data_IF_910065610420
#
_entry.id   IF_910065610420
#
_cell.length_a   1.000
_cell.length_b   1.000
_cell.length_c   1.000
_cell.angle_alpha   90.00
_cell.angle_beta   90.00
_cell.angle_gamma   90.00
#
_symmetry.space_group_name_H-M   'P 1'
#
loop_
_entity.id
_entity.type
_entity.pdbx_description
1 polymer ?
#
# COMPACT_ATOMS: atom_id res chain seq x y z
N UNK A 1 -52.29 34.43 3.80
CA UNK A 1 -51.23 34.61 3.30
C UNK A 1 -50.13 34.01 3.97
N UNK A 2 -48.63 33.16 3.39
CA UNK A 2 -47.82 32.09 4.07
C UNK A 2 -46.57 33.80 4.15
N UNK A 3 -45.84 33.63 5.08
CA UNK A 3 -44.91 34.78 4.82
C UNK A 3 -43.48 34.10 4.50
N UNK A 4 -42.78 35.10 3.78
CA UNK A 4 -41.73 34.48 2.95
C UNK A 4 -40.49 33.68 4.10
N UNK A 5 -40.62 34.29 5.24
CA UNK A 5 -39.88 33.23 6.33
C UNK A 5 -40.10 32.31 6.33
N UNK A 6 -41.35 31.58 6.62
CA UNK A 6 -41.72 29.88 6.64
C UNK A 6 -41.35 29.12 5.45
N UNK A 7 -41.50 29.66 4.20
CA UNK A 7 -41.38 29.31 2.97
C UNK A 7 -39.38 29.10 2.52
N UNK A 8 -38.87 29.84 3.30
CA UNK A 8 -37.80 29.77 2.60
C UNK A 8 -37.06 28.35 4.02
N UNK A 9 -37.39 28.54 5.17
CA UNK A 9 -36.80 27.39 6.26
C UNK A 9 -37.37 26.14 6.14
N UNK A 10 -38.87 26.00 4.83
CA UNK A 10 -39.10 24.92 4.25
C UNK A 10 -38.10 24.20 3.40
N UNK A 11 -37.90 24.86 2.41
CA UNK A 11 -37.24 24.89 1.65
C UNK A 11 -35.40 24.45 1.79
N UNK A 12 -35.03 24.93 2.75
CA UNK A 12 -33.36 24.64 3.39
C UNK A 12 -33.71 23.45 4.41
N UNK A 13 -34.84 23.23 4.86
CA UNK A 13 -35.41 21.29 5.70
C UNK A 13 -35.60 20.47 4.69
N UNK A 14 -36.37 20.72 3.69
CA UNK A 14 -36.67 19.75 2.05
C UNK A 14 -35.26 20.02 1.47
N UNK A 15 -34.07 20.68 1.49
CA UNK A 15 -32.46 20.17 1.05
C UNK A 15 -31.98 19.60 1.80
N UNK A 16 -31.77 20.05 3.01
CA UNK A 16 -31.27 19.16 3.72
C UNK A 16 -31.13 17.77 3.98
N UNK A 17 -32.64 17.57 4.15
CA UNK A 17 -32.85 16.13 4.05
C UNK A 17 -32.74 15.38 2.93
N UNK A 18 -32.58 15.73 2.07
CA UNK A 18 -32.67 15.00 0.79
C UNK A 18 -30.50 14.91 0.72
N UNK A 19 -29.80 15.68 0.85
CA UNK A 19 -28.54 15.95 1.51
C UNK A 19 -28.12 14.56 1.94
N UNK A 20 -28.84 14.52 3.12
CA UNK A 20 -28.77 13.36 4.29
C UNK A 20 -28.78 12.33 3.56
N UNK A 21 -29.84 11.82 2.53
CA UNK A 21 -30.65 10.56 2.17
C UNK A 21 -29.32 10.53 1.04
N UNK A 22 -28.99 10.87 0.42
CA UNK A 22 -27.89 10.87 -0.84
C UNK A 22 -27.05 10.83 -0.48
N UNK A 23 -26.48 11.42 0.64
CA UNK A 23 -24.93 11.25 1.52
C UNK A 23 -25.06 9.73 1.87
N UNK A 24 -26.39 9.21 2.69
CA UNK A 24 -26.47 7.60 3.37
C UNK A 24 -25.72 6.55 1.96
N UNK A 25 -26.64 6.71 1.13
CA UNK A 25 -26.91 6.01 0.16
C UNK A 25 -25.29 6.09 -0.66
N UNK A 26 -24.61 7.04 -0.79
CA UNK A 26 -23.13 7.46 -1.56
C UNK A 26 -22.41 6.61 -0.41
N UNK A 27 -22.50 6.54 0.85
CA UNK A 27 -21.83 6.06 2.12
C UNK A 27 -21.79 4.27 1.88
N UNK A 28 -22.94 4.19 1.37
CA UNK A 28 -23.75 2.63 1.28
C UNK A 28 -23.04 2.29 0.18
N UNK A 29 -22.95 2.69 -0.94
CA UNK A 29 -22.01 2.20 -2.37
C UNK A 29 -21.02 2.02 -2.29
N UNK A 30 -19.93 3.33 -1.88
CA UNK A 30 -18.61 2.81 -1.67
C UNK A 30 -18.31 1.70 -0.57
N UNK A 31 -18.96 1.49 0.69
CA UNK A 31 -18.65 0.61 1.12
C UNK A 31 -18.85 -0.84 0.26
N UNK A 32 -20.36 -1.16 -0.31
CA UNK A 32 -20.44 -1.76 -1.22
C UNK A 32 -19.29 -2.14 -2.20
N UNK A 33 -18.65 -1.04 -2.86
CA UNK A 33 -17.53 -0.74 -4.19
C UNK A 33 -16.37 -1.81 -3.33
N UNK A 34 -15.65 -1.06 -1.89
CA UNK A 34 -14.56 -1.74 -1.13
C UNK A 34 -14.92 -3.08 -1.10
N UNK A 35 -15.87 -3.78 -0.43
CA UNK A 35 -16.18 -4.96 -0.57
C UNK A 35 -15.62 -5.93 -1.91
N UNK A 36 -16.07 -5.10 -2.88
CA UNK A 36 -15.93 -5.63 -4.31
C UNK A 36 -14.15 -5.37 -4.42
N UNK A 37 -13.89 -4.66 -4.01
CA UNK A 37 -12.54 -4.40 -4.46
C UNK A 37 -11.46 -5.68 -3.47
N UNK A 38 -11.94 -5.67 -2.45
CA UNK A 38 -11.21 -6.63 -1.47
C UNK A 38 -11.54 -7.91 -2.04
N UNK A 39 -12.81 -8.37 -2.28
CA UNK A 39 -12.62 -9.78 -2.79
C UNK A 39 -12.29 -10.40 -4.14
N UNK A 40 -11.85 -8.95 -4.90
CA UNK A 40 -11.08 -9.07 -6.49
C UNK A 40 -9.54 -9.61 -5.70
N UNK A 41 -9.14 -8.34 -5.11
CA UNK A 41 -7.94 -8.69 -4.31
C UNK A 41 -7.29 -10.06 -3.79
N UNK A 42 -8.05 -10.67 -2.88
CA UNK A 42 -8.39 -11.98 -2.55
C UNK A 42 -8.35 -13.12 -3.45
N UNK A 43 -9.10 -12.83 -4.58
CA UNK A 43 -9.15 -14.05 -5.58
C UNK A 43 -8.66 -13.81 -7.23
N UNK A 44 -8.32 -12.87 -7.59
CA UNK A 44 -7.59 -12.33 -8.52
C UNK A 44 -6.03 -12.86 -8.99
N UNK A 45 -5.51 -13.70 -7.99
CA UNK A 45 -3.96 -14.18 -7.45
C UNK A 45 -3.20 -12.61 -7.64
N UNK A 46 -3.94 -11.83 -6.95
CA UNK A 46 -3.55 -10.63 -7.40
C UNK A 46 -2.16 -10.38 -6.00
N UNK A 47 -0.41 -10.58 -6.55
CA UNK A 47 -0.07 -10.71 -5.87
C UNK A 47 1.16 -9.10 -6.35
N UNK A 48 1.56 -8.37 -5.22
CA UNK A 48 2.09 -6.88 -5.58
C UNK A 48 3.79 -7.18 -5.75
N UNK A 49 4.22 -8.27 -5.72
CA UNK A 49 5.55 -8.43 -6.04
C UNK A 49 5.39 -9.17 -7.68
N UNK A 50 4.44 -9.17 -7.97
CA UNK A 50 4.05 -9.67 -9.23
C UNK A 50 4.93 -8.67 -10.48
N UNK A 51 6.16 -9.22 -11.13
CA UNK A 51 6.63 -8.43 -12.35
C UNK A 51 6.21 -8.11 -13.49
N UNK A 52 6.16 -6.76 -13.76
CA UNK A 52 5.79 -6.25 -15.30
C UNK A 52 7.27 -6.77 -15.90
N UNK A 53 6.30 -7.41 -17.44
CA UNK A 53 7.33 -7.42 -18.63
C UNK A 53 7.98 -5.74 -18.74
N UNK A 54 8.98 -5.00 -18.90
CA UNK A 54 9.45 -3.74 -19.38
C UNK A 54 9.00 -3.64 -20.73
N UNK A 55 8.73 -1.95 -20.45
CA UNK A 55 8.24 -1.24 -21.90
C UNK A 55 9.69 -1.39 -23.10
N UNK A 56 9.38 -1.59 -24.07
CA UNK A 56 10.45 -1.81 -25.21
C UNK A 56 10.45 -3.12 -25.84
N UNK A 57 10.14 -3.88 -25.64
CA UNK A 57 9.75 -5.58 -26.18
C UNK A 57 8.80 -5.72 -26.77
N UNK A 58 8.07 -6.49 -27.90
CA UNK A 58 6.55 -6.85 -28.01
C UNK A 58 5.73 -6.55 -27.09
N UNK A 59 5.74 -7.23 -25.49
CA UNK A 59 4.88 -7.80 -24.46
C UNK A 59 4.71 -6.96 -23.61
N UNK A 60 5.81 -5.77 -24.14
CA UNK A 60 5.81 -5.17 -22.56
C UNK A 60 4.43 -4.42 -21.95
N UNK A 61 4.25 -3.94 -20.35
CA UNK A 61 3.31 -4.30 -19.79
C UNK A 61 2.59 -4.83 -19.19
N UNK A 62 2.80 -6.34 -19.86
CA UNK A 62 1.86 -7.58 -19.64
C UNK A 62 2.48 -8.18 -17.99
N UNK A 63 1.62 -8.44 -17.41
CA UNK A 63 2.07 -9.26 -16.00
C UNK A 63 2.82 -10.99 -16.46
N UNK A 64 4.05 -11.05 -15.66
CA UNK A 64 4.96 -12.35 -16.29
C UNK A 64 4.60 -12.89 -14.73
N UNK A 65 4.63 -14.27 -14.60
CA UNK A 65 4.37 -15.26 -13.93
C UNK A 65 2.78 -15.99 -13.83
N UNK A 66 2.10 -15.69 -15.02
CA UNK A 66 0.56 -16.32 -15.14
C UNK A 66 0.67 -17.94 -15.38
N UNK A 67 1.28 -18.57 -15.13
CA UNK A 67 0.69 -20.16 -15.00
C UNK A 67 1.15 -20.68 -16.32
N UNK A 68 1.82 -20.87 -17.12
CA UNK A 68 2.41 -21.80 -18.01
C UNK A 68 3.49 -22.67 -17.60
N UNK A 69 3.36 -24.24 -17.61
CA UNK A 69 4.19 -25.01 -17.97
C UNK A 69 5.58 -24.65 -18.47
N UNK A 70 6.91 -24.86 -17.97
CA UNK A 70 8.04 -24.15 -17.96
C UNK A 70 9.41 -24.88 -17.21
N UNK A 71 9.84 -25.50 -17.30
CA UNK A 71 11.38 -26.05 -16.31
C UNK A 71 12.29 -24.69 -16.36
N UNK A 72 12.43 -24.91 -14.71
CA UNK A 72 13.38 -23.63 -14.87
C UNK A 72 14.88 -23.69 -15.13
N UNK A 73 14.75 -23.54 -16.28
CA UNK A 73 16.11 -23.61 -16.97
C UNK A 73 16.91 -22.12 -16.93
N UNK A 74 18.04 -22.72 -16.05
CA UNK A 74 19.20 -20.88 -15.67
C UNK A 74 19.56 -20.75 -16.56
N UNK A 75 19.41 -19.97 -17.64
CA UNK A 75 19.76 -19.92 -18.78
C UNK A 75 18.93 -18.65 -19.78
N UNK A 76 19.25 -17.64 -18.87
CA UNK A 76 18.70 -16.08 -19.17
C UNK A 76 18.68 -15.04 -17.97
N UNK A 77 19.85 -14.47 -17.75
CA UNK A 77 19.93 -13.56 -17.44
C UNK A 77 18.98 -11.99 -17.89
N UNK A 78 18.30 -11.76 -16.37
CA UNK A 78 17.53 -10.76 -16.84
C UNK A 78 18.47 -9.47 -17.07
N UNK A 79 17.76 -8.16 -18.33
CA UNK A 79 18.04 -7.35 -17.82
C UNK A 79 18.35 -6.61 -16.57
N UNK A 80 19.04 -6.06 -16.23
CA UNK A 80 19.31 -5.44 -15.02
C UNK A 80 18.32 -4.97 -14.49
N UNK A 81 17.48 -4.39 -14.46
CA UNK A 81 16.50 -3.35 -13.83
C UNK A 81 15.39 -4.57 -13.11
N UNK A 82 15.28 -5.73 -13.77
CA UNK A 82 14.65 -7.12 -12.85
C UNK A 82 15.30 -7.12 -11.61
N UNK A 83 16.98 -7.88 -11.98
CA UNK A 83 17.93 -7.70 -10.29
C UNK A 83 17.78 -6.69 -9.58
N UNK A 84 17.85 -5.36 -10.01
CA UNK A 84 17.43 -4.28 -9.39
C UNK A 84 16.07 -4.07 -8.19
N UNK A 85 15.12 -4.83 -9.20
CA UNK A 85 13.99 -4.57 -8.52
C UNK A 85 13.86 -5.69 -7.58
N UNK A 86 14.21 -6.78 -7.94
CA UNK A 86 14.62 -8.28 -6.73
C UNK A 86 15.06 -7.53 -5.98
N UNK A 87 16.20 -6.95 -5.77
CA UNK A 87 17.16 -6.83 -5.14
C UNK A 87 16.84 -5.70 -3.92
N UNK A 88 15.92 -4.83 -4.50
CA UNK A 88 15.51 -3.71 -4.03
C UNK A 88 14.13 -3.86 -3.16
N UNK A 89 13.31 -4.94 -3.53
CA UNK A 89 12.59 -6.16 -2.59
C UNK A 89 13.35 -6.69 -1.19
N UNK A 90 13.98 -7.30 -1.54
CA UNK A 90 14.84 -8.11 -0.52
C UNK A 90 15.45 -7.19 0.38
N UNK A 91 15.98 -6.26 -0.10
CA UNK A 91 16.86 -4.98 0.58
C UNK A 91 15.81 -4.79 1.67
N UNK A 92 14.69 -4.03 0.99
CA UNK A 92 13.53 -3.82 2.34
C UNK A 92 13.21 -4.88 3.01
N UNK A 93 12.41 -5.96 2.87
CA UNK A 93 12.20 -6.99 3.71
C UNK A 93 13.53 -7.07 4.71
N UNK A 94 15.00 -6.82 4.47
CA UNK A 94 15.98 -6.95 5.50
C UNK A 94 15.85 -5.85 6.52
N UNK A 95 15.61 -5.14 5.73
CA UNK A 95 15.51 -3.70 6.61
C UNK A 95 14.05 -3.61 7.73
N UNK A 96 13.02 -4.23 7.09
CA UNK A 96 11.95 -4.28 7.61
C UNK A 96 11.79 -5.39 8.92
N UNK A 97 12.93 -6.48 8.52
CA UNK A 97 12.75 -7.43 9.56
C UNK A 97 13.89 -7.25 10.73
N UNK A 98 14.97 -5.70 10.36
CA UNK A 98 15.56 -5.64 11.23
C UNK A 98 15.01 -4.87 12.12
N UNK A 99 14.02 -3.52 11.50
CA UNK A 99 13.26 -2.23 12.43
C UNK A 99 12.32 -3.19 13.22
N UNK A 100 11.37 -4.38 12.95
CA UNK A 100 10.66 -5.22 13.99
C UNK A 100 11.55 -5.77 15.22
N UNK A 101 12.88 -6.16 15.16
CA UNK A 101 14.00 -6.28 16.08
C UNK A 101 14.17 -5.22 16.59
N UNK A 102 14.72 -4.17 16.62
CA UNK A 102 14.57 -2.81 16.79
C UNK A 102 13.39 -2.18 17.90
N UNK A 103 11.94 -2.53 17.38
CA UNK A 103 11.01 -2.07 17.72
C UNK A 103 10.78 -3.25 19.02
N UNK A 104 11.23 -4.05 19.16
CA UNK A 104 11.01 -4.94 19.77
C UNK A 104 11.77 -4.38 21.00
N UNK A 105 12.64 -4.45 20.91
CA UNK A 105 13.66 -3.58 22.21
C UNK A 105 13.06 -2.19 22.76
N UNK A 106 12.93 -1.85 21.58
CA UNK A 106 12.40 0.07 21.99
C UNK A 106 10.63 -0.42 22.78
N UNK A 107 10.09 -1.49 22.44
CA UNK A 107 8.97 -1.83 23.95
C UNK A 107 9.12 -2.21 24.89
N UNK A 108 10.54 -2.83 24.98
CA UNK A 108 10.81 -3.19 26.56
C UNK A 108 11.65 -2.41 27.65
N UNK A 109 12.19 -1.14 26.83
CA UNK A 109 13.03 -0.30 26.96
C UNK A 109 11.96 1.11 27.52
N UNK A 110 10.90 1.26 26.93
CA UNK A 110 10.18 2.50 26.91
C UNK A 110 10.59 3.72 26.99
N UNK A 111 12.15 3.93 26.46
CA UNK A 111 12.56 5.12 26.10
C UNK A 111 11.96 5.71 24.64
N UNK A 112 11.99 7.21 24.41
CA UNK A 112 11.62 7.44 23.17
C UNK A 112 12.86 7.49 21.82
N UNK A 113 13.87 7.61 22.82
CA UNK A 113 15.21 7.87 22.38
C UNK A 113 15.12 6.63 20.93
N UNK A 114 15.51 5.32 22.07
CA UNK A 114 15.30 3.46 21.23
C UNK A 114 14.14 4.00 19.92
N UNK A 115 12.82 4.47 19.92
CA UNK A 115 12.45 4.33 18.46
C UNK A 115 12.79 5.88 17.61
N UNK A 116 13.21 6.74 18.16
CA UNK A 116 13.62 7.84 17.68
C UNK A 116 15.17 6.57 16.40
N UNK A 117 16.04 6.64 17.43
CA UNK A 117 16.98 5.87 16.86
C UNK A 117 16.94 4.08 15.63
N UNK A 118 15.89 3.73 16.24
CA UNK A 118 15.00 2.12 15.10
C UNK A 118 14.56 2.91 14.16
N UNK A 119 14.08 4.21 13.51
CA UNK A 119 13.84 4.50 12.28
C UNK A 119 15.22 5.58 11.83
N UNK A 120 15.88 5.99 12.45
CA UNK A 120 17.35 6.41 12.26
C UNK A 120 18.09 5.18 11.44
N UNK A 121 18.10 3.99 11.64
CA UNK A 121 18.51 2.64 11.43
C UNK A 121 17.94 1.84 10.40
N UNK A 122 16.29 2.16 9.99
CA UNK A 122 16.03 1.77 9.34
C UNK A 122 15.68 2.56 7.86
N UNK A 123 15.94 3.51 8.06
CA UNK A 123 16.25 5.02 7.35
C UNK A 123 17.27 4.37 6.48
N UNK A 124 18.90 4.51 7.06
CA UNK A 124 20.33 4.40 6.56
C UNK A 124 19.93 2.49 5.82
N UNK A 125 19.18 2.07 6.58
CA UNK A 125 19.58 0.46 6.02
C UNK A 125 18.28 0.62 4.09
N UNK A 126 17.51 1.39 4.06
CA UNK A 126 17.03 1.90 3.10
C UNK A 126 17.53 2.92 2.26
N UNK A 127 18.28 3.35 2.75
CA UNK A 127 19.38 4.38 1.69
C UNK A 127 20.59 3.63 1.83
N UNK A 128 20.80 2.40 1.96
CA UNK A 128 22.16 1.51 1.24
C UNK A 128 23.15 2.04 2.43
N UNK A 129 23.23 2.97 3.37
CA UNK A 129 23.63 3.43 4.12
C UNK A 129 24.91 2.79 5.45
N UNK A 130 25.57 3.04 6.21
CA UNK A 130 26.25 3.04 7.41
C UNK A 130 25.45 2.91 8.30
N UNK A 131 24.86 1.57 8.56
CA UNK A 131 23.68 1.52 9.90
C UNK A 131 24.09 1.77 11.15
N UNK A 132 23.80 2.86 12.02
CA UNK A 132 24.55 3.49 12.65
C UNK A 132 24.38 2.46 14.02
N UNK A 133 25.26 2.39 15.17
CA UNK A 133 25.33 1.21 16.10
C UNK A 133 23.46 1.57 17.27
N UNK A 134 23.31 0.83 18.05
CA UNK A 134 22.22 0.58 18.59
C UNK A 134 22.32 0.76 20.33
N UNK A 135 22.37 2.36 20.63
CA UNK A 135 22.87 2.47 21.53
C UNK A 135 21.56 3.05 22.47
N UNK A 136 20.63 3.29 22.49
CA UNK A 136 19.45 4.66 22.34
C UNK A 136 18.36 3.82 23.25
#
# INVERSE_FOLDING_TARGET
MLSYRSILRNTSTGRLRRNAVASRIAGEKMMAAFTRLQTLVLTAKFNPDQPRVPAGSSDGGQWSGGSGDGSATIDGLPPGDAVAAITSRVLRAICEAQFERDIFQCRMVGLRSCYDQAYQRYAACLARQQIPPFNY
#
